data_IF_536838708056
#
_entry.id   IF_536838708056
#
_cell.length_a   1.000
_cell.length_b   1.000
_cell.length_c   1.000
_cell.angle_alpha   90.00
_cell.angle_beta   90.00
_cell.angle_gamma   90.00
#
_symmetry.space_group_name_H-M   'P 1'
#
loop_
_entity.id
_entity.type
_entity.pdbx_description
1 polymer ?
#
# COMPACT_ATOMS: atom_id res chain seq x y z
N UNK A 1 103.42 -43.06 -23.78
CA UNK A 1 103.51 -41.58 -23.18
C UNK A 1 103.73 -41.14 -22.05
N UNK A 2 104.65 -39.96 -21.71
CA UNK A 2 104.77 -39.45 -20.70
C UNK A 2 103.93 -38.32 -20.60
N UNK A 3 103.18 -38.42 -19.07
CA UNK A 3 102.13 -38.02 -18.41
C UNK A 3 103.26 -37.16 -17.55
N UNK A 4 103.24 -35.47 -17.71
CA UNK A 4 104.05 -34.35 -16.98
C UNK A 4 103.80 -34.79 -15.84
N UNK A 5 104.20 -34.41 -15.11
CA UNK A 5 103.35 -34.08 -13.44
C UNK A 5 101.95 -33.47 -13.03
N UNK A 6 102.83 -32.42 -13.81
CA UNK A 6 101.70 -31.15 -13.49
C UNK A 6 100.54 -31.89 -14.05
N UNK A 7 100.07 -32.62 -14.66
CA UNK A 7 98.67 -32.93 -15.18
C UNK A 7 98.12 -34.11 -14.29
N UNK A 8 99.05 -34.65 -13.58
CA UNK A 8 98.78 -35.41 -11.98
C UNK A 8 97.55 -34.88 -10.78
N UNK A 9 98.45 -33.68 -11.12
CA UNK A 9 97.88 -32.40 -9.94
C UNK A 9 96.56 -32.07 -10.35
N UNK A 10 96.35 -31.74 -11.91
CA UNK A 10 94.69 -31.56 -12.16
C UNK A 10 93.84 -32.35 -12.09
N UNK A 11 94.25 -34.00 -12.40
CA UNK A 11 93.39 -34.59 -11.91
C UNK A 11 92.83 -35.17 -10.68
N UNK A 12 93.81 -35.15 -9.71
CA UNK A 12 93.65 -35.14 -8.47
C UNK A 12 92.89 -33.86 -7.84
N UNK A 13 92.95 -32.83 -8.49
CA UNK A 13 92.01 -31.48 -8.06
C UNK A 13 90.51 -31.95 -8.50
N UNK A 14 90.63 -32.11 -9.64
CA UNK A 14 89.13 -32.36 -10.65
C UNK A 14 88.53 -33.30 -9.44
N UNK A 15 89.13 -34.81 -9.40
CA UNK A 15 88.42 -35.46 -8.78
C UNK A 15 88.17 -35.29 -7.44
N UNK A 16 88.92 -34.64 -6.60
CA UNK A 16 88.58 -33.96 -4.97
C UNK A 16 87.19 -33.16 -5.05
N UNK A 17 86.95 -32.07 -6.00
CA UNK A 17 85.74 -31.59 -6.41
C UNK A 17 84.87 -32.28 -6.97
N UNK A 18 84.72 -33.08 -7.72
CA UNK A 18 83.97 -34.19 -8.28
C UNK A 18 83.25 -35.08 -7.06
N UNK A 19 84.22 -35.58 -6.09
CA UNK A 19 84.07 -36.26 -4.79
C UNK A 19 83.26 -35.44 -4.24
N UNK A 20 83.48 -34.21 -3.72
CA UNK A 20 82.46 -32.76 -2.88
C UNK A 20 81.70 -32.55 -3.11
N UNK A 21 81.45 -32.55 -4.37
CA UNK A 21 80.12 -32.08 -5.25
C UNK A 21 78.59 -33.69 -5.06
N UNK A 22 79.24 -35.10 -5.13
CA UNK A 22 78.76 -35.75 -5.13
C UNK A 22 78.13 -35.92 -3.43
N UNK A 23 79.14 -35.74 -2.30
CA UNK A 23 78.92 -35.36 -1.24
C UNK A 23 77.66 -34.60 -0.40
N UNK A 24 78.48 -33.07 -1.25
CA UNK A 24 77.45 -32.00 -0.86
C UNK A 24 75.31 -32.31 -1.52
N UNK A 25 75.54 -32.51 -2.98
CA UNK A 25 74.39 -32.95 -3.44
C UNK A 25 73.66 -34.27 -2.61
N UNK A 26 74.18 -34.64 -2.44
CA UNK A 26 73.77 -36.09 -1.77
C UNK A 26 73.33 -36.02 -0.40
N UNK A 27 73.79 -34.83 0.78
CA UNK A 27 73.55 -34.63 1.97
C UNK A 27 72.33 -33.39 1.98
N UNK A 28 72.80 -32.70 0.70
CA UNK A 28 71.07 -31.88 0.48
C UNK A 28 69.88 -32.43 0.23
N UNK A 29 70.11 -33.22 -0.65
CA UNK A 29 68.77 -34.00 -0.90
C UNK A 29 67.83 -34.53 0.30
N UNK A 30 68.47 -34.37 1.63
CA UNK A 30 67.66 -35.25 2.79
C UNK A 30 67.05 -33.79 3.21
N UNK A 31 66.95 -32.85 2.59
CA UNK A 31 66.40 -31.65 3.04
C UNK A 31 65.58 -31.03 2.17
N UNK A 32 65.05 -31.46 1.14
CA UNK A 32 63.81 -31.67 0.66
C UNK A 32 62.67 -31.87 1.08
N UNK A 33 62.04 -31.47 2.37
CA UNK A 33 60.65 -31.95 2.72
C UNK A 33 59.69 -30.58 2.17
N UNK A 34 58.70 -30.81 1.41
CA UNK A 34 57.42 -30.40 1.53
C UNK A 34 57.36 -29.09 1.78
N UNK A 35 57.21 -27.92 0.55
CA UNK A 35 56.82 -26.41 0.99
C UNK A 35 55.20 -26.60 0.76
N UNK A 36 54.70 -27.20 1.89
CA UNK A 36 53.14 -26.32 2.48
C UNK A 36 53.17 -25.28 2.36
N UNK A 37 52.26 -24.77 1.44
CA UNK A 37 50.95 -23.28 1.90
C UNK A 37 50.90 -23.06 2.96
N UNK A 38 51.60 -21.95 3.35
CA UNK A 38 51.61 -21.01 4.40
C UNK A 38 50.45 -20.10 3.97
N UNK A 39 49.48 -19.99 3.53
CA UNK A 39 48.44 -18.45 3.57
C UNK A 39 47.24 -18.90 4.64
N UNK A 40 47.34 -18.34 5.33
CA UNK A 40 46.71 -17.69 6.64
C UNK A 40 45.39 -18.20 6.53
N UNK A 41 44.83 -19.05 7.95
CA UNK A 41 43.74 -19.45 8.33
C UNK A 41 43.05 -17.58 7.97
N UNK A 42 41.61 -17.76 7.35
CA UNK A 42 40.77 -16.93 7.49
C UNK A 42 40.10 -17.14 8.59
N UNK A 43 40.48 -15.63 9.63
CA UNK A 43 39.85 -16.05 11.06
C UNK A 43 38.02 -16.32 10.49
N UNK A 44 37.31 -17.00 10.79
CA UNK A 44 36.37 -17.23 10.88
C UNK A 44 35.15 -16.33 11.36
N UNK A 45 35.37 -15.59 10.67
CA UNK A 45 34.28 -13.91 10.84
C UNK A 45 32.37 -14.99 11.54
N UNK A 46 32.74 -15.02 12.67
CA UNK A 46 31.51 -15.88 13.09
C UNK A 46 30.58 -14.58 12.17
N UNK A 47 29.57 -15.57 11.49
CA UNK A 47 28.45 -14.39 10.91
C UNK A 47 27.24 -14.00 12.19
N UNK A 48 27.09 -13.26 12.25
CA UNK A 48 26.13 -13.25 13.43
C UNK A 48 24.52 -13.84 13.06
N UNK A 49 24.67 -14.89 13.98
CA UNK A 49 23.11 -15.80 13.64
C UNK A 49 21.86 -14.64 13.88
N UNK A 50 21.19 -14.94 12.98
CA UNK A 50 20.08 -14.05 13.01
C UNK A 50 19.07 -15.01 13.10
N UNK A 51 17.97 -14.69 13.43
CA UNK A 51 16.04 -15.57 13.66
C UNK A 51 15.63 -14.57 12.50
N UNK A 52 15.30 -15.43 12.00
CA UNK A 52 14.23 -15.05 10.30
C UNK A 52 12.89 -15.91 11.06
N UNK A 53 11.36 -15.49 10.86
CA UNK A 53 10.65 -16.17 10.11
C UNK A 53 10.13 -15.93 9.08
N UNK A 54 9.90 -17.44 8.02
CA UNK A 54 8.99 -17.03 7.15
C UNK A 54 7.51 -17.16 7.49
N UNK A 55 6.64 -15.92 7.26
CA UNK A 55 5.69 -15.34 7.54
C UNK A 55 4.85 -16.06 5.95
N UNK A 56 4.04 -16.97 6.01
CA UNK A 56 3.10 -17.31 4.92
C UNK A 56 1.64 -15.94 4.77
N UNK A 57 1.84 -15.81 3.07
CA UNK A 57 0.31 -14.68 3.06
C UNK A 57 -0.84 -15.59 3.50
N UNK A 58 -1.84 -14.39 4.49
CA UNK A 58 -2.99 -14.85 4.90
C UNK A 58 -3.63 -13.84 4.64
N UNK A 59 -5.00 -14.06 4.22
CA UNK A 59 -5.74 -12.99 4.14
C UNK A 59 -6.85 -12.96 5.39
N UNK A 60 -6.56 -11.50 5.72
CA UNK A 60 -6.82 -11.17 7.19
C UNK A 60 -8.28 -9.51 7.09
N UNK A 61 -8.97 -10.40 6.93
CA UNK A 61 -10.60 -9.48 7.31
C UNK A 61 -10.31 -8.66 8.11
N UNK A 62 -10.87 -6.96 8.01
CA UNK A 62 -10.93 -6.45 9.25
C UNK A 62 -11.89 -5.42 9.19
N UNK A 63 -12.69 -5.29 9.72
CA UNK A 63 -13.64 -4.42 10.55
C UNK A 63 -13.75 -2.91 10.80
N UNK A 64 -13.96 -2.41 10.44
CA UNK A 64 -14.60 -0.89 10.89
C UNK A 64 -15.50 -0.79 11.52
N UNK A 65 -15.64 -0.06 12.90
CA UNK A 65 -16.62 0.64 13.71
C UNK A 65 -16.58 1.97 13.22
N UNK A 66 -17.51 2.64 12.14
CA UNK A 66 -17.92 4.09 12.23
C UNK A 66 -19.43 4.52 13.24
N UNK A 67 -18.99 5.61 13.79
CA UNK A 67 -20.25 6.24 14.58
C UNK A 67 -20.75 6.88 13.49
N UNK A 68 -22.27 6.53 13.46
CA UNK A 68 -22.88 7.60 12.26
C UNK A 68 -24.17 7.74 13.42
N UNK A 69 -25.23 9.03 13.38
CA UNK A 69 -26.67 9.22 13.37
C UNK A 69 -27.41 8.79 12.20
N UNK A 70 -28.16 8.31 12.16
CA UNK A 70 -29.33 8.41 10.77
C UNK A 70 -29.70 9.54 11.35
N UNK A 71 -30.14 10.30 9.75
CA UNK A 71 -30.77 11.55 9.53
C UNK A 71 -32.03 10.86 8.60
N UNK A 72 -32.90 11.87 8.60
CA UNK A 72 -34.27 11.67 7.72
C UNK A 72 -33.45 11.94 6.23
N UNK A 73 -34.10 10.76 5.31
CA UNK A 73 -33.16 10.78 3.67
C UNK A 73 -33.78 13.14 3.12
N UNK A 74 -35.48 13.23 3.84
CA UNK A 74 -35.96 14.47 3.44
C UNK A 74 -36.71 14.92 4.88
N UNK A 75 -36.07 16.73 5.20
CA UNK A 75 -36.99 17.19 5.98
C UNK A 75 -37.64 18.26 5.10
N UNK A 76 -38.80 18.39 5.36
CA UNK A 76 -40.02 19.43 4.76
C UNK A 76 -40.60 20.21 6.00
N UNK A 77 -40.84 21.60 5.97
CA UNK A 77 -41.75 22.15 6.42
C UNK A 77 -42.70 22.77 5.43
N UNK A 78 -43.51 22.58 5.67
CA UNK A 78 -44.71 22.83 5.04
C UNK A 78 -45.81 23.99 5.40
N UNK A 79 -45.77 25.54 4.62
CA UNK A 79 -46.56 26.60 5.00
C UNK A 79 -47.96 26.88 4.20
N UNK A 80 -48.65 27.65 4.75
CA UNK A 80 -49.70 28.43 3.83
C UNK A 80 -48.91 29.23 2.95
N UNK A 81 -49.29 29.12 1.36
CA UNK A 81 -48.90 30.48 0.59
C UNK A 81 -49.99 31.29 0.70
N UNK A 82 -51.14 31.62 1.35
CA UNK A 82 -51.81 32.38 1.55
C UNK A 82 -52.16 32.64 3.05
N UNK A 83 -52.50 33.97 3.79
CA UNK A 83 -53.25 33.80 4.74
C UNK A 83 -54.52 33.30 4.76
N UNK A 84 -55.26 32.79 6.02
CA UNK A 84 -56.58 32.00 6.36
C UNK A 84 -56.72 31.32 7.42
N UNK A 85 -58.08 31.54 8.00
CA UNK A 85 -57.95 30.78 9.12
C UNK A 85 -58.49 29.22 8.60
N UNK A 86 -57.48 28.50 9.80
CA UNK A 86 -57.98 26.58 9.17
C UNK A 86 -59.26 26.23 9.34
N UNK A 87 -59.92 25.77 8.52
CA UNK A 87 -61.21 25.21 8.83
C UNK A 87 -61.39 23.81 9.21
N UNK A 88 -60.43 22.75 8.67
CA UNK A 88 -60.65 21.34 9.10
C UNK A 88 -58.59 20.90 9.31
N UNK A 89 -58.64 19.92 9.32
CA UNK A 89 -57.28 19.28 9.44
C UNK A 89 -57.38 17.81 9.08
N UNK A 90 -57.77 17.19 8.16
CA UNK A 90 -58.26 15.79 7.57
C UNK A 90 -56.69 14.92 7.95
N UNK A 91 -55.53 15.82 7.74
CA UNK A 91 -54.76 14.79 8.10
C UNK A 91 -54.42 14.13 9.61
N UNK A 92 -54.02 13.11 9.70
CA UNK A 92 -53.57 12.58 11.55
C UNK A 92 -52.54 12.79 11.74
N UNK A 93 -52.03 13.31 12.45
CA UNK A 93 -50.63 13.48 13.27
C UNK A 93 -50.03 12.43 13.74
N UNK A 94 -48.74 12.11 12.78
CA UNK A 94 -48.17 10.93 12.94
C UNK A 94 -48.29 9.89 11.84
N UNK A 95 -49.26 10.22 10.89
CA UNK A 95 -49.80 9.14 9.99
C UNK A 95 -48.79 9.62 8.56
N UNK A 96 -48.68 8.82 7.80
CA UNK A 96 -47.77 8.38 6.57
C UNK A 96 -49.06 9.35 5.19
N UNK A 97 -48.15 10.96 4.93
CA UNK A 97 -49.07 11.42 3.81
C UNK A 97 -48.30 11.12 2.48
N UNK A 98 -48.85 11.26 1.76
CA UNK A 98 -48.39 11.30 0.12
C UNK A 98 -48.27 13.03 -0.16
N UNK A 99 -47.70 13.09 -1.91
CA UNK A 99 -47.77 13.97 -2.18
C UNK A 99 -48.99 14.57 -2.49
N UNK A 100 -49.28 15.49 -2.77
CA UNK A 100 -50.42 16.55 -2.75
C UNK A 100 -51.81 15.65 -1.93
N UNK A 101 -51.50 15.12 -1.00
CA UNK A 101 -52.60 14.93 -0.08
C UNK A 101 -53.10 16.54 0.93
N UNK A 102 -53.83 16.38 0.89
CA UNK A 102 -54.41 17.87 1.89
C UNK A 102 -54.16 17.80 3.25
N UNK A 103 -53.12 18.16 4.27
CA UNK A 103 -52.43 18.74 5.39
C UNK A 103 -53.63 19.40 6.37
N UNK A 104 -54.09 20.64 5.78
CA UNK A 104 -55.07 21.24 6.54
C UNK A 104 -55.85 22.24 5.28
N UNK A 105 -56.93 22.41 5.88
CA UNK A 105 -58.18 23.36 4.52
C UNK A 105 -58.19 24.83 5.22
N UNK A 106 -58.00 25.79 4.83
CA UNK A 106 -58.26 26.87 5.14
C UNK A 106 -59.53 27.20 4.82
N UNK A 107 -60.12 28.58 5.66
CA UNK A 107 -61.70 28.47 4.99
C UNK A 107 -61.11 29.66 4.00
N UNK A 108 -62.11 29.09 2.26
CA UNK A 108 -62.04 30.03 1.13
C UNK A 108 -62.89 31.01 1.02
N UNK A 109 -63.71 31.35 1.95
CA UNK A 109 -65.34 31.88 1.64
C UNK A 109 -64.80 33.31 1.18
N UNK A 110 -64.19 34.42 1.89
CA UNK A 110 -63.74 35.34 0.85
C UNK A 110 -62.74 35.38 -0.76
N UNK A 111 -62.45 34.13 -0.86
CA UNK A 111 -61.64 33.99 -1.96
C UNK A 111 -62.66 33.22 -3.00
N UNK A 112 -63.36 32.26 -2.70
CA UNK A 112 -64.68 31.86 -3.63
C UNK A 112 -65.47 33.26 -4.25
N UNK A 113 -65.90 34.46 -3.52
CA UNK A 113 -66.26 35.54 -3.35
C UNK A 113 -65.62 36.13 -4.56
N UNK A 114 -64.27 36.59 -4.24
CA UNK A 114 -63.22 36.91 -5.10
C UNK A 114 -63.49 36.42 -6.77
N UNK A 115 -63.21 35.44 -6.99
CA UNK A 115 -63.62 34.44 -7.67
C UNK A 115 -64.40 34.62 -8.75
N UNK A 116 -65.21 34.30 -8.02
CA UNK A 116 -67.28 34.13 -8.44
C UNK A 116 -67.22 35.77 -9.22
N UNK A 117 -66.82 36.92 -8.73
CA UNK A 117 -66.88 38.25 -8.73
C UNK A 117 -65.84 38.37 -10.04
N UNK A 118 -64.32 37.81 -10.24
CA UNK A 118 -63.99 37.90 -11.22
C UNK A 118 -64.58 37.15 -12.70
N UNK A 119 -65.33 36.25 -12.38
CA UNK A 119 -65.70 35.47 -13.46
C UNK A 119 -66.93 35.92 -13.78
N UNK A 120 -67.81 36.87 -13.23
CA UNK A 120 -68.94 37.46 -13.27
C UNK A 120 -68.63 38.79 -14.19
N UNK A 121 -67.25 39.46 -13.82
CA UNK A 121 -66.60 40.50 -15.05
C UNK A 121 -66.08 39.73 -16.16
N UNK A 122 -65.93 38.40 -16.21
CA UNK A 122 -65.03 38.03 -17.42
C UNK A 122 -66.25 37.90 -18.54
N UNK A 123 -67.68 37.13 -18.04
CA UNK A 123 -68.73 36.69 -18.78
C UNK A 123 -69.17 38.04 -19.52
N UNK A 124 -69.37 39.05 -18.48
CA UNK A 124 -70.17 40.28 -19.01
C UNK A 124 -69.38 41.18 -19.68
N UNK A 125 -67.91 40.91 -20.31
CA UNK A 125 -66.68 41.54 -20.80
C UNK A 125 -67.11 40.85 -22.42
N UNK A 126 -66.87 39.60 -22.20
CA UNK A 126 -67.25 38.06 -23.20
C UNK A 126 -68.56 38.47 -24.21
N UNK A 127 -69.54 39.06 -23.28
CA UNK A 127 -71.32 39.52 -23.80
C UNK A 127 -71.08 40.81 -24.47
N UNK A 128 -69.91 41.40 -24.02
CA UNK A 128 -69.86 43.28 -24.59
C UNK A 128 -68.93 42.93 -25.97
N UNK A 129 -68.13 41.84 -25.98
CA UNK A 129 -67.41 42.03 -27.16
C UNK A 129 -68.04 41.20 -28.36
N UNK A 130 -69.04 40.43 -28.33
CA UNK A 130 -69.80 39.78 -29.03
C UNK A 130 -71.02 40.65 -29.89
#
# INVERSE_FOLDING_TARGET
>A
MRLKPQYLFVVILVGVLAVAFAIGTMANRSKSGSAEAKTTQSGKTELPTVQAVLTPEVAREYDVVIRGRTEAARSVITRAESAGVVAATPAVEGSVVRKGAVLCRLNIDARQAMLDQARANLRSKQLQHK
#
